data_IF_876870050763
#
_entry.id   IF_876870050763
#
_cell.length_a   1.000
_cell.length_b   1.000
_cell.length_c   1.000
_cell.angle_alpha   90.00
_cell.angle_beta   90.00
_cell.angle_gamma   90.00
#
_symmetry.space_group_name_H-M   'P 1'
#
loop_
_entity.id
_entity.type
_entity.pdbx_description
1 polymer ?
#
# COMPACT_ATOMS: atom_id res chain seq x y z
N UNK A 1 -3.00 -6.67 13.29
CA UNK A 1 -2.03 -5.74 13.92
C UNK A 1 -0.39 -5.80 14.46
N UNK A 2 -0.52 -7.02 15.55
CA UNK A 2 0.34 -7.46 16.25
C UNK A 2 1.46 -8.15 15.17
N UNK A 3 1.33 -9.16 14.31
CA UNK A 3 2.30 -9.67 13.42
C UNK A 3 2.81 -8.47 12.23
N UNK A 4 2.22 -7.40 11.71
CA UNK A 4 3.00 -6.28 11.18
C UNK A 4 3.58 -5.40 12.26
N UNK A 5 3.79 -5.68 13.64
CA UNK A 5 4.51 -4.83 14.25
C UNK A 5 5.81 -5.43 14.44
N UNK A 6 5.62 -6.64 14.63
CA UNK A 6 6.55 -8.04 14.97
C UNK A 6 7.54 -8.11 13.53
N UNK A 7 6.81 -8.73 12.34
CA UNK A 7 7.55 -8.16 11.05
C UNK A 7 8.56 -7.29 10.43
N UNK A 8 7.39 -5.86 11.04
CA UNK A 8 7.76 -4.27 10.22
C UNK A 8 7.39 -4.85 8.86
N UNK A 9 7.55 -5.67 8.02
CA UNK A 9 6.91 -5.42 6.13
C UNK A 9 5.96 -6.93 6.35
N UNK A 10 4.34 -6.56 5.82
CA UNK A 10 3.73 -7.72 5.21
C UNK A 10 3.05 -7.39 3.71
N UNK A 11 3.51 -7.98 2.95
CA UNK A 11 3.34 -7.97 1.40
C UNK A 11 1.63 -8.74 1.75
N UNK A 12 0.84 -7.78 1.10
CA UNK A 12 -0.75 -8.70 1.55
C UNK A 12 -0.78 -10.35 0.52
N UNK A 13 -0.56 -9.94 -1.03
CA UNK A 13 -0.60 -10.94 -1.52
C UNK A 13 1.05 -11.87 -2.16
N UNK A 14 1.05 -12.92 -2.69
CA UNK A 14 2.53 -13.27 -2.87
C UNK A 14 3.19 -12.73 -3.21
N UNK A 15 4.44 -12.83 -2.19
CA UNK A 15 5.49 -11.99 -2.03
C UNK A 15 6.64 -12.60 -3.47
N UNK A 16 6.77 -14.26 -3.80
CA UNK A 16 7.37 -14.40 -3.81
C UNK A 16 8.62 -14.96 -3.32
N UNK A 17 8.34 -14.99 -1.72
CA UNK A 17 8.90 -15.89 -0.53
C UNK A 17 7.75 -16.54 0.29
N UNK A 18 8.18 -17.63 0.19
CA UNK A 18 7.44 -19.05 0.59
C UNK A 18 6.81 -18.43 1.84
N UNK A 19 5.26 -18.28 1.97
CA UNK A 19 4.99 -18.42 3.86
C UNK A 19 5.44 -16.79 4.07
N UNK A 20 5.54 -15.72 3.26
CA UNK A 20 5.44 -14.40 3.58
C UNK A 20 4.47 -13.53 2.83
N UNK A 21 3.40 -13.65 3.17
CA UNK A 21 2.19 -12.99 2.70
C UNK A 21 1.20 -12.83 3.59
N UNK A 22 0.24 -11.97 3.57
CA UNK A 22 -0.75 -11.98 4.65
C UNK A 22 -1.74 -13.37 3.86
N UNK A 23 -2.16 -13.72 2.60
CA UNK A 23 -2.40 -14.50 2.20
C UNK A 23 -2.16 -16.02 2.49
N UNK A 24 -0.67 -16.38 2.34
CA UNK A 24 -0.47 -17.26 2.68
C UNK A 24 -0.38 -17.69 4.38
N UNK A 25 0.19 -16.51 5.67
CA UNK A 25 0.32 -16.51 6.93
C UNK A 25 -1.62 -16.22 7.73
N UNK A 26 -2.29 -16.26 6.94
CA UNK A 26 -3.85 -15.99 6.90
C UNK A 26 -4.37 -17.56 7.45
N UNK A 27 -5.69 -17.77 8.15
CA UNK A 27 -5.87 -19.02 8.69
C UNK A 27 -6.87 -19.39 7.24
N UNK A 28 -7.05 -21.02 6.90
CA UNK A 28 -7.75 -21.19 5.51
C UNK A 28 -8.91 -20.36 5.45
N UNK A 29 -9.99 -20.52 6.80
CA UNK A 29 -11.39 -19.89 6.43
C UNK A 29 -11.19 -18.02 6.65
N UNK A 30 -9.92 -17.87 6.37
CA UNK A 30 -9.82 -15.92 6.07
C UNK A 30 -9.41 -16.16 4.53
N UNK A 31 -9.38 -16.71 3.93
CA UNK A 31 -8.77 -16.82 2.53
C UNK A 31 -10.08 -16.41 1.82
N UNK A 32 -9.75 -16.06 0.26
CA UNK A 32 -10.98 -15.98 -0.50
C UNK A 32 -11.55 -17.87 -0.98
N UNK A 33 -13.10 -17.50 -0.87
CA UNK A 33 -13.91 -18.61 -0.69
C UNK A 33 -15.24 -18.08 -1.53
N UNK A 34 -14.80 -19.10 -2.98
CA UNK A 34 -16.80 -19.12 -3.72
C UNK A 34 -17.57 -20.39 -2.82
N UNK A 35 -18.68 -20.15 -2.85
CA UNK A 35 -19.94 -20.74 -2.10
C UNK A 35 -20.36 -21.18 -3.25
N UNK A 36 -21.02 -22.33 -3.07
CA UNK A 36 -21.63 -23.45 -4.35
C UNK A 36 -23.11 -22.34 -4.98
N UNK A 37 -23.16 -21.88 -4.48
CA UNK A 37 -24.68 -20.86 -4.75
C UNK A 37 -23.71 -19.47 -6.02
N UNK A 38 -22.67 -19.53 -6.05
CA UNK A 38 -21.85 -18.31 -6.82
C UNK A 38 -21.31 -17.05 -5.74
N UNK A 39 -21.90 -17.34 -4.70
CA UNK A 39 -21.40 -16.33 -3.95
C UNK A 39 -19.78 -16.40 -3.01
N UNK A 40 -19.16 -15.33 -2.66
CA UNK A 40 -18.12 -15.70 -2.18
C UNK A 40 -17.74 -14.37 -1.15
N UNK A 41 -16.96 -14.83 -0.30
CA UNK A 41 -16.48 -14.39 0.61
C UNK A 41 -14.75 -14.28 0.59
N UNK A 42 -14.08 -13.42 1.52
CA UNK A 42 -12.65 -13.06 1.60
C UNK A 42 -12.67 -11.87 2.99
N UNK A 43 -12.34 -12.80 4.29
CA UNK A 43 -12.32 -12.44 5.39
C UNK A 43 -10.91 -11.53 5.59
N UNK A 44 -9.83 -12.02 5.10
CA UNK A 44 -8.39 -11.02 5.34
C UNK A 44 -8.90 -10.10 4.51
N UNK A 45 -9.48 -10.17 3.31
CA UNK A 45 -10.02 -8.45 2.34
C UNK A 45 -10.80 -7.47 3.56
N UNK A 46 -11.59 -8.22 3.91
CA UNK A 46 -12.09 -7.13 5.21
C UNK A 46 -11.68 -6.10 5.82
N UNK A 47 -10.72 -7.02 6.27
CA UNK A 47 -10.02 -7.09 7.55
C UNK A 47 -8.65 -6.01 7.22
N UNK A 48 -8.55 -5.99 5.95
CA UNK A 48 -7.43 -4.43 5.94
C UNK A 48 -7.90 -3.22 6.32
N UNK A 49 -9.28 -3.16 6.16
CA UNK A 49 -9.81 -1.55 6.38
C UNK A 49 -9.28 -1.24 7.92
N UNK A 50 -10.27 -1.96 8.67
CA UNK A 50 -9.82 -1.57 10.34
C UNK A 50 -8.14 -2.00 10.64
N UNK A 51 -7.74 -2.34 9.89
CA UNK A 51 -6.01 -2.49 10.57
C UNK A 51 -5.28 -1.21 9.85
N UNK A 52 -5.89 -0.96 8.81
CA UNK A 52 -5.35 0.24 8.10
C UNK A 52 -5.57 1.79 9.17
N UNK A 53 -6.92 2.05 9.24
CA UNK A 53 -7.55 2.59 9.92
C UNK A 53 -7.10 2.91 11.54
N UNK A 54 -6.78 1.17 12.53
CA UNK A 54 -6.27 1.54 13.27
C UNK A 54 -4.79 2.58 13.30
N UNK A 55 -4.30 2.76 12.47
CA UNK A 55 -3.08 3.94 12.51
C UNK A 55 -1.88 2.76 13.05
N UNK A 56 -1.61 1.65 12.83
CA UNK A 56 -0.04 1.40 13.40
C UNK A 56 0.82 0.73 12.37
N UNK A 57 0.41 0.68 11.01
CA UNK A 57 0.61 0.97 9.75
C UNK A 57 0.38 1.67 8.72
N UNK A 58 1.11 1.96 7.56
CA UNK A 58 0.88 2.38 6.68
C UNK A 58 0.42 1.61 5.48
N UNK A 59 -0.01 1.62 4.62
CA UNK A 59 -1.00 0.45 3.50
C UNK A 59 -0.14 1.22 2.05
N UNK A 60 0.01 0.56 1.28
CA UNK A 60 -0.02 1.03 -0.11
C UNK A 60 0.65 -0.15 -0.80
N UNK A 61 0.67 -0.18 -2.44
CA UNK A 61 1.44 -0.91 -3.05
C UNK A 61 3.11 -1.12 -3.43
N UNK A 62 3.41 -1.27 -2.11
CA UNK A 62 4.61 -1.43 -1.68
C UNK A 62 5.67 -2.06 -2.50
N UNK A 63 4.86 -3.76 -2.80
CA UNK A 63 6.01 -4.62 -3.19
C UNK A 63 5.69 -5.17 -4.43
N UNK A 64 6.69 -4.62 -5.32
CA UNK A 64 6.36 -4.93 -6.90
C UNK A 64 5.35 -4.26 -7.34
N UNK A 65 4.57 -2.97 -7.21
CA UNK A 65 3.45 -2.66 -7.18
C UNK A 65 2.11 -3.60 -6.51
N UNK A 66 2.55 -4.59 -5.91
CA UNK A 66 1.25 -5.27 -4.94
C UNK A 66 1.37 -4.54 -3.58
N UNK A 67 -0.10 -4.63 -3.10
CA UNK A 67 -0.50 -4.13 -1.72
C UNK A 67 0.49 -4.25 -0.80
N UNK A 68 0.54 -4.10 0.62
CA UNK A 68 1.00 -4.22 1.63
C UNK A 68 1.19 -3.27 2.78
N UNK A 69 1.57 -3.84 3.74
CA UNK A 69 1.80 -3.07 5.24
C UNK A 69 2.81 -2.94 5.44
N UNK A 70 3.64 -1.46 6.27
CA UNK A 70 4.49 -1.34 6.15
C UNK A 70 4.25 -0.80 7.68
N UNK A 71 4.90 -1.28 8.97
CA UNK A 71 4.81 -0.88 10.69
C UNK A 71 5.02 0.27 10.63
N UNK A 72 5.05 1.38 11.32
CA UNK A 72 5.24 2.66 11.85
C UNK A 72 6.80 2.67 12.21
N UNK A 73 7.42 1.62 12.94
CA UNK A 73 8.37 1.90 13.47
C UNK A 73 9.55 1.46 12.01
N UNK A 74 9.01 0.47 10.88
CA UNK A 74 9.76 0.77 9.64
C UNK A 74 8.82 1.79 8.70
N UNK A 75 8.62 2.62 8.72
CA UNK A 75 8.54 3.59 7.64
C UNK A 75 8.90 4.62 7.58
N UNK A 76 9.62 5.64 8.41
CA UNK A 76 10.56 6.32 7.98
C UNK A 76 11.55 6.25 7.10
N UNK A 77 12.32 4.27 7.58
CA UNK A 77 13.72 4.05 6.70
C UNK A 77 12.79 3.70 4.90
N UNK A 78 11.95 2.92 5.48
CA UNK A 78 11.11 2.63 4.05
C UNK A 78 11.42 3.97 3.37
N UNK A 79 10.54 5.13 3.91
CA UNK A 79 10.33 6.12 2.57
C UNK A 79 11.55 6.70 2.23
N UNK A 80 12.07 6.82 3.26
CA UNK A 80 13.61 7.68 3.28
C UNK A 80 14.29 7.15 1.71
N UNK A 81 14.52 5.62 1.79
CA UNK A 81 14.89 4.46 0.83
C UNK A 81 14.08 4.84 -0.44
N UNK A 82 12.68 4.08 -0.22
CA UNK A 82 12.03 4.92 -1.54
C UNK A 82 12.00 5.90 -1.98
N UNK A 83 11.81 7.23 -1.63
CA UNK A 83 11.75 8.80 -2.44
C UNK A 83 13.35 9.02 -2.51
N UNK A 84 14.41 8.20 -2.31
CA UNK A 84 15.84 7.99 -2.97
C UNK A 84 15.69 7.05 -4.24
N UNK A 85 15.11 5.95 -4.20
CA UNK A 85 14.88 5.23 -5.56
C UNK A 85 14.39 5.22 -6.97
N UNK A 86 12.99 6.27 -5.97
CA UNK A 86 12.06 6.31 -7.11
C UNK A 86 11.99 7.77 -7.49
N UNK A 87 11.41 8.39 -9.08
CA UNK A 87 11.99 9.31 -9.47
C UNK A 87 11.02 10.15 -9.21
N UNK A 88 11.51 11.28 -8.80
CA UNK A 88 10.37 12.72 -8.18
C UNK A 88 9.57 12.72 -9.13
N UNK A 89 8.00 13.30 -9.09
CA UNK A 89 7.22 13.63 -10.29
C UNK A 89 7.75 14.59 -11.05
N UNK A 90 7.58 14.76 -12.17
CA UNK A 90 8.35 16.18 -12.90
C UNK A 90 7.47 16.74 -12.87
N UNK A 91 7.65 18.50 -13.02
CA UNK A 91 6.82 19.18 -13.29
C UNK A 91 6.27 19.14 -14.16
N UNK A 92 4.68 19.87 -14.58
CA UNK A 92 3.54 19.43 -15.28
C UNK A 92 3.19 17.99 -15.69
N UNK A 93 3.77 17.28 -15.25
CA UNK A 93 3.49 15.46 -15.24
C UNK A 93 2.42 14.98 -14.48
N UNK A 94 1.92 13.93 -14.91
CA UNK A 94 0.05 13.27 -14.33
C UNK A 94 0.25 13.25 -12.78
N UNK A 95 1.74 12.23 -12.35
CA UNK A 95 2.11 11.88 -11.27
C UNK A 95 2.21 13.33 -10.59
N UNK A 96 2.36 14.92 -11.14
CA UNK A 96 2.58 15.94 -10.06
C UNK A 96 1.20 16.12 -9.85
N UNK A 97 0.41 16.27 -11.01
CA UNK A 97 -0.96 16.44 -10.80
C UNK A 97 -1.70 15.56 -9.86
N UNK A 98 -1.54 14.76 -10.21
CA UNK A 98 -2.27 13.36 -8.87
C UNK A 98 -1.82 14.18 -7.13
N UNK A 99 -0.48 14.22 -7.26
CA UNK A 99 -0.48 15.00 -5.90
C UNK A 99 -0.64 15.91 -5.67
N UNK A 100 -0.92 17.30 -6.79
CA UNK A 100 -1.22 18.53 -6.27
C UNK A 100 -2.50 18.52 -5.88
N UNK A 101 -3.24 17.48 -6.40
CA UNK A 101 -5.04 17.43 -6.06
C UNK A 101 -4.64 17.10 -4.70
N UNK A 102 -4.23 15.88 -4.26
CA UNK A 102 -4.75 15.14 -3.09
C UNK A 102 -4.08 16.26 -2.00
N UNK A 103 -2.72 17.00 -2.20
CA UNK A 103 -2.53 18.34 -1.36
C UNK A 103 -3.45 19.36 -0.88
N UNK A 104 -4.09 19.47 -2.00
CA UNK A 104 -4.95 20.70 -2.14
C UNK A 104 -6.45 20.02 -1.83
N UNK A 105 -7.04 19.36 -2.22
CA UNK A 105 -8.05 18.67 -1.81
C UNK A 105 -8.18 18.24 -0.36
N UNK A 106 -7.31 17.11 0.08
CA UNK A 106 -7.58 16.50 1.25
C UNK A 106 -7.40 15.27 -0.04
N UNK A 107 -7.93 13.92 1.05
CA UNK A 107 -8.16 12.35 1.44
C UNK A 107 -8.96 12.30 0.09
N UNK A 108 -8.94 11.37 -1.35
CA UNK A 108 -9.75 11.19 -2.19
C UNK A 108 -10.03 9.80 -2.50
N UNK A 109 -11.03 9.20 -2.80
CA UNK A 109 -11.41 7.73 -3.48
C UNK A 109 -10.91 8.04 -4.75
N UNK A 110 -10.17 6.74 -4.91
CA UNK A 110 -9.34 6.47 -6.51
C UNK A 110 -10.15 6.82 -7.68
N UNK A 111 -11.68 6.77 -7.43
CA UNK A 111 -12.37 7.57 -8.86
C UNK A 111 -12.68 8.40 -8.68
N UNK A 112 -12.84 9.35 -7.92
CA UNK A 112 -12.95 10.61 -7.89
C UNK A 112 -11.79 11.55 -8.16
N UNK A 113 -10.62 11.17 -7.47
CA UNK A 113 -9.30 11.59 -8.12
C UNK A 113 -8.76 11.12 -9.32
N UNK A 114 -9.40 10.26 -10.26
CA UNK A 114 -9.16 10.11 -11.11
C UNK A 114 -9.80 10.92 -12.75
N UNK A 115 -11.41 10.97 -11.55
CA UNK A 115 -12.22 12.26 -12.27
C UNK A 115 -10.97 13.87 -12.48
N UNK A 116 -11.08 13.93 -11.09
CA UNK A 116 -10.01 15.28 -10.70
C UNK A 116 -9.20 15.73 -11.76
N UNK A 117 -8.75 14.22 -11.96
CA UNK A 117 -7.17 14.25 -12.88
C UNK A 117 -7.76 14.47 -14.35
N UNK A 118 -9.17 14.80 -15.05
CA UNK A 118 -9.17 14.02 -16.45
C UNK A 118 -9.18 13.03 -16.86
N UNK A 119 -9.27 11.84 -16.01
CA UNK A 119 -8.93 10.59 -17.01
C UNK A 119 -10.66 10.04 -16.80
N UNK A 120 -11.83 10.23 -17.20
CA UNK A 120 -12.94 10.54 -17.31
C UNK A 120 -13.34 9.36 -18.27
N UNK A 121 -12.59 8.24 -19.29
CA UNK A 121 -12.93 7.60 -20.23
C UNK A 121 -12.81 6.05 -19.39
N UNK A 122 -13.51 4.77 -20.03
CA UNK A 122 -13.20 3.55 -20.03
C UNK A 122 -11.72 3.18 -19.97
N UNK A 123 -11.24 3.73 -21.29
CA UNK A 123 -9.57 3.08 -21.48
C UNK A 123 -9.07 4.00 -20.44
N UNK A 124 -9.24 4.68 -19.73
CA UNK A 124 -8.63 5.54 -19.37
C UNK A 124 -7.97 5.18 -17.49
N UNK A 125 -8.95 4.45 -17.22
CA UNK A 125 -8.99 3.47 -15.86
C UNK A 125 -7.52 3.02 -15.83
N UNK A 126 -7.66 1.71 -16.71
CA UNK A 126 -5.73 1.06 -16.34
C UNK A 126 -4.47 2.23 -16.19
N UNK A 127 -4.41 3.39 -16.94
CA UNK A 127 -3.96 4.02 -17.29
C UNK A 127 -3.33 4.65 -15.82
N UNK A 128 -4.56 5.24 -15.52
CA UNK A 128 -4.40 5.97 -14.27
C UNK A 128 -3.81 5.31 -12.92
N UNK A 129 -4.08 4.32 -13.36
CA UNK A 129 -4.03 2.91 -12.08
C UNK A 129 -2.41 3.07 -12.21
N UNK A 130 -2.19 2.62 -13.41
CA UNK A 130 -0.39 2.96 -13.50
C UNK A 130 -0.24 3.98 -12.50
N UNK A 131 0.06 5.12 -12.86
CA UNK A 131 0.51 6.76 -12.68
C UNK A 131 0.37 6.11 -10.73
N UNK A 132 -1.06 6.56 -10.34
CA UNK A 132 -1.04 5.54 -9.29
C UNK A 132 0.09 4.35 -8.09
N UNK A 133 -0.18 3.65 -8.96
CA UNK A 133 0.70 2.46 -9.04
C UNK A 133 2.37 3.10 -8.34
N UNK A 134 3.07 3.70 -9.67
CA UNK A 134 4.08 4.25 -8.91
C UNK A 134 4.90 5.55 -7.74
N UNK A 135 3.28 5.98 -7.56
CA UNK A 135 3.55 6.94 -7.09
C UNK A 135 3.27 6.15 -5.47
N UNK A 136 2.45 5.28 -5.26
CA UNK A 136 2.22 4.27 -4.20
C UNK A 136 3.88 3.61 -3.99
N UNK A 137 4.48 2.90 -4.99
CA UNK A 137 5.63 2.37 -4.76
C UNK A 137 6.40 3.93 -4.39
N UNK A 138 7.12 4.92 -4.84
CA UNK A 138 7.71 5.77 -4.21
C UNK A 138 7.44 6.24 -2.95
N UNK A 139 6.25 5.90 -2.40
CA UNK A 139 5.79 6.31 -1.24
C UNK A 139 5.74 8.28 -1.04
N UNK A 140 4.80 8.30 -2.08
CA UNK A 140 4.30 9.93 -2.63
C UNK A 140 2.96 10.08 -1.94
N UNK A 141 2.09 8.56 -2.62
CA UNK A 141 0.45 8.52 -1.64
C UNK A 141 0.61 7.21 -0.79
N UNK A 142 -0.83 7.59 -0.50
CA UNK A 142 -0.58 6.05 0.80
C UNK A 142 -2.27 5.85 0.58
N UNK A 143 -2.86 4.67 1.00
CA UNK A 143 -4.46 4.47 1.26
C UNK A 143 -4.27 4.56 2.86
N UNK A 144 -5.44 6.34 3.01
CA UNK A 144 -5.74 5.41 4.58
C UNK A 144 -6.68 5.11 4.54
N UNK A 145 -7.72 4.67 4.18
CA UNK A 145 -9.19 3.76 4.76
C UNK A 145 -9.65 3.14 3.00
N UNK A 146 -10.65 2.33 3.33
CA UNK A 146 -11.45 1.81 1.98
C UNK A 146 -12.70 2.29 2.40
N UNK A 147 -13.15 2.99 0.87
CA UNK A 147 -14.68 3.05 1.28
C UNK A 147 -15.64 2.56 0.21
N UNK A 148 -16.60 1.52 0.65
CA UNK A 148 -17.42 0.23 0.46
C UNK A 148 -18.47 1.15 -0.24
N UNK A 149 -19.22 0.97 -1.37
CA UNK A 149 -20.46 1.49 -1.86
C UNK A 149 -21.15 0.38 -0.93
N UNK A 150 -22.90 1.00 -1.05
CA UNK A 150 -23.85 0.15 -0.01
C UNK A 150 -24.92 0.36 -1.32
N UNK A 151 -25.68 -1.03 -0.91
CA UNK A 151 -26.54 -0.77 -1.86
C UNK A 151 -27.87 -0.27 -1.11
N UNK A 152 -29.81 -0.57 -1.77
CA UNK A 152 -30.70 0.50 -1.61
C UNK A 152 -30.98 -0.47 0.06
N UNK A 153 -30.37 -1.67 0.41
CA UNK A 153 -30.80 -1.90 2.01
C UNK A 153 -29.50 -1.75 2.93
N UNK A 154 -28.84 -0.48 2.55
CA UNK A 154 -27.48 -0.59 3.39
C UNK A 154 -26.58 -1.19 4.00
N UNK A 155 -26.08 -2.13 2.97
CA UNK A 155 -25.69 -3.00 2.95
C UNK A 155 -23.98 -3.01 2.22
N UNK A 156 -22.72 -2.91 2.80
CA UNK A 156 -21.62 -2.74 1.52
C UNK A 156 -21.42 -3.66 0.42
N UNK A 157 -21.03 -3.45 -0.55
CA UNK A 157 -20.45 -4.52 -1.67
C UNK A 157 -19.37 -3.93 -2.10
N UNK A 158 -19.04 -5.10 -3.13
CA UNK A 158 -18.05 -5.03 -3.99
C UNK A 158 -16.26 -4.64 -3.25
N UNK A 159 -15.57 -4.69 -3.65
CA UNK A 159 -13.91 -4.30 -3.37
C UNK A 159 -13.35 -3.26 -2.68
N UNK A 160 -14.33 -2.06 -1.79
CA UNK A 160 -14.33 -0.89 -1.32
C UNK A 160 -13.07 -0.07 -2.53
N UNK A 161 -13.33 1.28 -2.53
CA UNK A 161 -12.04 2.22 -3.34
C UNK A 161 -11.30 2.44 -1.95
N UNK A 162 -10.07 2.54 -2.47
CA UNK A 162 -8.89 3.12 -1.67
C UNK A 162 -9.23 4.66 -1.51
N UNK A 163 -9.42 4.96 -0.63
CA UNK A 163 -8.99 6.45 0.28
C UNK A 163 -7.22 7.05 -0.12
N UNK A 164 -7.05 7.61 -1.02
CA UNK A 164 -5.37 8.31 -1.19
C UNK A 164 -5.18 9.49 -0.65
N UNK A 165 -4.45 9.47 0.14
CA UNK A 165 -3.69 10.70 0.62
C UNK A 165 -2.04 10.30 0.24
N UNK A 166 -2.26 11.64 1.17
CA UNK A 166 0.09 12.00 0.63
C UNK A 166 0.36 11.50 2.67
N UNK A 167 1.77 10.49 2.47
CA UNK A 167 1.83 10.19 3.78
C UNK A 167 2.25 11.56 4.60
N UNK A 168 2.45 12.15 4.22
CA UNK A 168 2.58 13.53 5.14
C UNK A 168 1.04 14.33 5.91
N UNK A 169 0.15 14.27 4.88
CA UNK A 169 -1.32 14.46 5.47
C UNK A 169 -1.73 13.45 6.05
N UNK A 170 -1.15 12.05 6.35
CA UNK A 170 -2.07 10.99 7.00
C UNK A 170 -0.98 10.62 8.07
N UNK A 171 -0.10 11.17 8.21
CA UNK A 171 1.43 10.72 9.42
C UNK A 171 1.70 11.66 10.08
N UNK A 172 1.50 13.15 9.56
CA UNK A 172 2.61 14.81 9.95
C UNK A 172 4.41 14.04 9.17
N UNK A 173 4.73 15.18 9.55
CA UNK A 173 5.69 15.70 8.64
C UNK A 173 6.91 14.55 9.53
N UNK A 174 7.16 14.73 10.51
CA UNK A 174 7.59 13.99 11.53
C UNK A 174 7.85 12.80 11.11
N UNK A 175 6.59 11.97 11.19
CA UNK A 175 6.53 10.61 10.53
C UNK A 175 7.33 10.20 9.54
N UNK A 176 7.77 11.30 8.41
CA UNK A 176 8.23 10.69 7.53
C UNK A 176 9.50 11.24 6.97
N UNK A 177 10.37 11.47 8.67
CA UNK A 177 11.96 12.15 8.75
C UNK A 177 12.38 10.55 9.13
N UNK A 178 13.46 10.66 8.44
CA UNK A 178 14.47 9.68 9.07
C UNK A 178 15.83 10.54 9.17
N UNK A 179 16.76 10.26 10.54
CA UNK A 179 18.03 10.92 10.67
C UNK A 179 18.75 9.62 9.66
N UNK A 180 18.57 8.83 9.59
CA UNK A 180 19.76 8.02 8.41
C UNK A 180 19.63 8.45 7.39
N UNK A 181 20.78 8.25 6.51
CA UNK A 181 21.05 8.17 4.93
C UNK A 181 20.22 7.44 3.99
N UNK A 182 19.39 7.28 2.88
CA UNK A 182 19.15 5.86 2.35
C UNK A 182 19.56 4.70 2.45
N UNK A 183 21.04 5.04 1.97
CA UNK A 183 22.10 3.32 2.11
C UNK A 183 21.82 2.73 3.75
N UNK A 184 21.75 3.68 4.63
CA UNK A 184 21.92 3.20 6.16
C UNK A 184 20.25 2.60 6.21
N UNK A 185 18.97 3.05 5.72
CA UNK A 185 18.42 2.69 5.84
C UNK A 185 17.94 1.48 4.73
N UNK A 186 18.65 1.48 3.93
CA UNK A 186 18.30 0.50 3.03
C UNK A 186 18.85 -0.95 4.15
N UNK A 187 20.66 -0.77 4.58
CA UNK A 187 21.05 -1.79 5.28
C UNK A 187 20.32 -2.24 6.18
N UNK A 188 19.55 -1.29 7.08
CA UNK A 188 19.05 -1.96 8.20
C UNK A 188 17.97 -2.57 7.85
N UNK A 189 17.01 -2.32 6.78
CA UNK A 189 16.21 -3.14 5.96
C UNK A 189 16.54 -4.60 5.79
N UNK A 190 17.71 -4.34 4.68
CA UNK A 190 18.16 -5.63 4.91
C UNK A 190 18.48 -6.43 5.61
N UNK A 191 19.22 -5.94 6.91
CA UNK A 191 19.84 -6.96 7.83
C UNK A 191 18.18 -7.72 8.58
N UNK A 192 17.36 -6.53 8.57
CA UNK A 192 16.02 -7.23 9.13
C UNK A 192 15.46 -8.35 8.37
N UNK A 193 15.15 -8.29 7.03
CA UNK A 193 15.00 -9.20 6.21
C UNK A 193 15.80 -10.07 6.40
N UNK A 194 16.74 -10.51 6.71
CA UNK A 194 18.13 -11.29 6.68
C UNK A 194 17.67 -12.36 7.73
N UNK A 195 17.29 -11.57 8.80
CA UNK A 195 17.10 -11.98 10.11
C UNK A 195 15.75 -12.99 9.65
N UNK A 196 14.78 -12.43 8.92
CA UNK A 196 13.11 -12.33 9.53
C UNK A 196 13.06 -13.79 8.49
N UNK A 197 13.77 -13.84 7.25
CA UNK A 197 13.81 -15.07 6.24
C UNK A 197 14.99 -15.51 6.07
N UNK A 198 15.27 -16.58 6.90
CA UNK A 198 16.24 -16.84 6.51
C UNK A 198 17.10 -17.78 5.73
N UNK A 199 15.63 -18.69 5.03
CA UNK A 199 15.82 -19.08 3.85
C UNK A 199 15.98 -18.19 2.53
N UNK A 200 15.02 -17.35 2.71
CA UNK A 200 15.13 -16.08 1.32
C UNK A 200 16.36 -16.20 0.72
N UNK A 201 16.24 -15.75 -0.75
CA UNK A 201 17.54 -15.80 -1.64
C UNK A 201 17.67 -14.34 -1.43
N UNK A 202 18.65 -13.88 -1.68
CA UNK A 202 19.17 -12.00 -1.72
C UNK A 202 18.09 -11.50 -2.58
N UNK A 203 18.11 -12.32 -3.88
CA UNK A 203 17.14 -11.53 -4.60
C UNK A 203 15.59 -11.47 -5.01
N UNK A 204 14.85 -12.36 -3.62
CA UNK A 204 14.12 -12.64 -3.17
C UNK A 204 13.66 -11.07 -1.99
N UNK A 205 14.71 -11.06 -0.89
CA UNK A 205 14.92 -9.97 -0.50
C UNK A 205 15.06 -8.38 -1.18
N UNK A 206 15.66 -8.45 -2.10
CA UNK A 206 15.90 -6.97 -3.23
C UNK A 206 14.74 -7.06 -3.86
N UNK A 207 14.33 -7.84 -3.44
CA UNK A 207 12.59 -7.54 -4.53
C UNK A 207 11.59 -6.59 -3.62
N UNK A 208 11.52 -7.53 -2.34
CA UNK A 208 10.93 -7.02 -1.11
C UNK A 208 10.99 -5.32 -0.97
N UNK A 209 12.26 -5.25 -1.19
CA UNK A 209 12.45 -3.44 -1.12
C UNK A 209 12.51 -2.96 -2.38
N UNK A 210 11.95 -3.30 -3.31
CA UNK A 210 12.50 -3.23 -5.10
C UNK A 210 10.92 -1.68 -5.25
#
# INVERSE_FOLDING_TARGET
MQVIQQIGFLPFFDSGVRGYSAEEMADPDCRYVVFPDGGWDWPLWKWKGPVVTEGGCVYGKFFAGKAGFISREWWPDFFNYRRSTHKQPEEGSIEEAILLTLQEQGSMITRELRAACGFTGPKMRNRFDGYVTRLEMGCYIVTEDFIYPVDKHNREYGWGWSLLTTPEQLLGREACQCERTPEESYERMLRHFHQLLPEASEQQIKKLLK
#
